data_IF_200374399733
#
_entry.id   IF_200374399733
#
_cell.length_a   1.000
_cell.length_b   1.000
_cell.length_c   1.000
_cell.angle_alpha   90.00
_cell.angle_beta   90.00
_cell.angle_gamma   90.00
#
_symmetry.space_group_name_H-M   'P 1'
#
loop_
_entity.id
_entity.type
_entity.pdbx_description
1 polymer ?
#
# COMPACT_ATOMS: atom_id res chain seq x y z
N UNK A 1 -15.89 10.79 -0.80
CA UNK A 1 -14.89 10.82 0.03
C UNK A 1 -14.60 8.78 0.60
N UNK A 2 -15.86 8.89 0.69
CA UNK A 2 -15.72 7.04 1.49
C UNK A 2 -15.57 6.31 0.78
N UNK A 3 -16.50 6.39 -0.47
CA UNK A 3 -16.04 5.63 -1.69
C UNK A 3 -14.83 5.97 -2.39
N UNK A 4 -14.91 6.80 -2.68
CA UNK A 4 -12.88 6.96 -3.41
C UNK A 4 -12.08 6.52 -2.56
N UNK A 5 -11.88 6.68 -0.82
CA UNK A 5 -10.94 6.12 -0.15
C UNK A 5 -10.93 4.63 -0.46
N UNK A 6 -12.31 4.00 -0.45
CA UNK A 6 -12.40 2.27 -0.92
C UNK A 6 -11.92 1.86 -1.69
N UNK A 7 -12.64 2.55 -2.75
CA UNK A 7 -12.03 2.04 -4.27
C UNK A 7 -10.62 2.15 -4.64
N UNK A 8 -9.98 3.83 -4.16
CA UNK A 8 -8.35 3.66 -4.00
C UNK A 8 -7.58 2.48 -3.26
N UNK A 9 -8.27 2.29 -1.89
CA UNK A 9 -7.68 1.06 -1.20
C UNK A 9 -7.74 -0.27 -1.67
N UNK A 10 -8.94 -0.61 -2.25
CA UNK A 10 -8.96 -2.17 -3.46
C UNK A 10 -7.89 -1.98 -4.50
N UNK A 11 -8.12 -1.20 -5.03
CA UNK A 11 -6.55 -1.41 -6.04
C UNK A 11 -5.37 -1.34 -5.09
N UNK A 12 -5.31 -1.09 -4.39
CA UNK A 12 -3.51 -1.67 -3.46
C UNK A 12 -4.00 -2.49 -2.64
N UNK A 13 -4.92 -2.63 -2.77
CA UNK A 13 -5.16 -4.60 -1.51
C UNK A 13 -5.42 -5.46 -2.56
N UNK A 14 -5.18 -5.02 -3.75
CA UNK A 14 -4.96 -6.27 -4.67
C UNK A 14 -3.84 -6.79 -5.25
N UNK A 15 -2.54 -5.89 -4.77
CA UNK A 15 -1.18 -6.34 -5.07
C UNK A 15 -1.13 -6.82 -3.40
N UNK A 16 -1.28 -5.90 -2.53
CA UNK A 16 -0.81 -7.02 -1.28
C UNK A 16 -1.42 -8.27 -0.98
N UNK A 17 -2.50 -8.75 -1.97
CA UNK A 17 -3.41 -9.85 -1.54
C UNK A 17 -2.63 -10.79 -2.41
N UNK A 18 -2.07 -10.47 -3.60
CA UNK A 18 -1.03 -11.11 -4.64
C UNK A 18 0.39 -10.99 -4.46
N UNK A 19 1.25 -10.50 -3.83
CA UNK A 19 2.44 -10.55 -3.60
C UNK A 19 3.06 -10.12 -2.07
N UNK A 20 2.27 -10.08 -1.43
CA UNK A 20 2.36 -9.79 0.23
C UNK A 20 1.99 -11.47 0.82
N UNK A 21 2.73 -11.56 2.04
CA UNK A 21 2.85 -12.77 2.89
C UNK A 21 1.99 -12.75 3.98
N UNK A 22 1.47 -10.86 4.35
CA UNK A 22 0.88 -10.74 5.18
C UNK A 22 -0.44 -9.87 4.79
N UNK A 23 -1.08 -10.18 5.65
CA UNK A 23 -2.68 -9.43 4.90
C UNK A 23 -3.22 -8.70 6.35
N UNK A 24 -3.67 -7.39 6.55
CA UNK A 24 -4.67 -6.94 7.05
C UNK A 24 -6.16 -7.16 7.40
N UNK A 25 -6.48 -7.41 8.39
CA UNK A 25 -7.79 -7.39 8.77
C UNK A 25 -8.18 -5.85 8.79
N UNK A 26 -9.04 -5.26 7.51
CA UNK A 26 -9.50 -4.00 7.19
C UNK A 26 -11.00 -3.43 7.77
N UNK A 27 -10.83 -2.79 8.74
CA UNK A 27 -12.34 -1.96 9.38
C UNK A 27 -12.27 -0.81 9.03
N UNK A 28 -13.85 -0.43 8.97
CA UNK A 28 -14.39 0.81 8.76
C UNK A 28 -14.61 1.23 9.66
N UNK A 29 -13.81 2.25 10.87
CA UNK A 29 -14.57 2.33 11.99
C UNK A 29 -14.49 4.44 11.86
N UNK A 30 -14.97 4.63 13.14
CA UNK A 30 -14.96 5.72 13.73
C UNK A 30 -13.78 6.78 14.33
N UNK A 31 -13.49 8.01 13.96
CA UNK A 31 -12.15 8.53 15.13
C UNK A 31 -13.00 9.12 16.05
N UNK A 32 -12.06 9.94 17.30
CA UNK A 32 -12.45 10.73 18.32
C UNK A 32 -13.98 11.17 18.42
N UNK A 33 -13.50 12.03 16.76
CA UNK A 33 -14.70 13.09 16.39
C UNK A 33 -15.84 12.68 15.80
N UNK A 34 -15.83 11.61 15.62
CA UNK A 34 -16.88 11.04 14.97
C UNK A 34 -16.24 10.88 13.30
N UNK A 35 -15.50 11.65 13.04
CA UNK A 35 -14.91 11.10 11.21
C UNK A 35 -14.97 9.72 10.87
N UNK A 36 -15.24 9.44 9.74
CA UNK A 36 -15.34 7.99 9.23
C UNK A 36 -13.32 7.84 9.18
N UNK A 37 -13.30 6.66 9.39
CA UNK A 37 -11.52 6.08 9.43
C UNK A 37 -11.81 4.54 9.03
N UNK A 38 -10.54 4.48 8.10
CA UNK A 38 -10.02 3.06 7.80
C UNK A 38 -8.92 2.36 8.69
N UNK A 39 -9.00 1.23 9.43
CA UNK A 39 -8.30 0.66 9.93
C UNK A 39 -7.36 -0.78 9.48
N UNK A 40 -6.22 -0.23 9.44
CA UNK A 40 -5.72 -1.80 8.68
C UNK A 40 -5.10 -2.46 10.61
N UNK A 41 -5.68 -3.65 10.80
CA UNK A 41 -5.18 -4.42 11.53
C UNK A 41 -4.65 -5.45 11.56
N UNK A 42 -3.42 -5.44 12.65
CA UNK A 42 -2.72 -7.48 12.48
C UNK A 42 -3.54 -7.99 13.38
N UNK A 43 -2.56 -9.27 13.35
CA UNK A 43 -3.59 -10.48 14.22
C UNK A 43 -3.59 -10.34 15.75
N UNK A 44 -2.36 -9.90 16.15
CA UNK A 44 -2.46 -9.35 17.72
C UNK A 44 -3.65 -8.19 18.12
N UNK A 45 -4.01 -7.47 17.31
CA UNK A 45 -5.21 -6.72 17.12
C UNK A 45 -4.42 -5.49 17.57
N UNK A 46 -3.16 -4.99 16.70
CA UNK A 46 -2.54 -3.71 16.59
C UNK A 46 -3.10 -3.24 15.42
N UNK A 47 -3.13 -1.95 15.31
CA UNK A 47 -3.28 -1.16 13.68
C UNK A 47 -3.65 -0.14 13.96
N UNK A 48 -3.38 0.49 12.46
CA UNK A 48 -3.32 1.92 12.29
C UNK A 48 -4.53 2.48 10.95
N UNK A 49 -4.89 3.30 11.20
CA UNK A 49 -5.58 4.63 10.86
C UNK A 49 -5.12 4.95 9.11
N UNK A 50 -5.42 4.82 7.90
CA UNK A 50 -5.54 5.31 7.07
C UNK A 50 -5.83 6.38 6.38
N UNK A 51 -5.56 6.95 5.73
CA UNK A 51 -6.08 8.47 5.23
C UNK A 51 -5.59 9.24 4.39
N UNK A 52 -6.46 9.98 3.29
CA UNK A 52 -5.88 10.60 2.27
C UNK A 52 -6.24 11.98 2.89
N UNK A 53 -5.48 13.23 1.80
CA UNK A 53 -5.57 14.64 1.89
C UNK A 53 -6.45 14.74 0.88
N UNK A 54 -7.76 15.59 1.69
CA UNK A 54 -8.50 16.35 1.01
C UNK A 54 -8.22 17.06 -0.43
N UNK A 55 -9.14 16.61 -1.35
CA UNK A 55 -8.88 17.32 -2.80
C UNK A 55 -7.80 16.99 -3.41
N UNK A 56 -7.08 15.68 -3.11
CA UNK A 56 -5.86 14.91 -3.80
C UNK A 56 -6.79 14.54 -4.90
N UNK A 57 -6.23 14.35 -6.50
CA UNK A 57 -6.76 13.65 -7.52
C UNK A 57 -6.18 12.04 -7.47
N UNK A 58 -7.64 11.27 -7.94
CA UNK A 58 -7.64 9.72 -8.06
C UNK A 58 -5.87 8.87 -7.94
N UNK A 59 -5.20 9.57 -8.71
CA UNK A 59 -4.00 8.61 -8.80
C UNK A 59 -3.11 9.48 -7.53
N UNK A 60 -2.92 10.40 -6.77
CA UNK A 60 -2.73 11.32 -5.61
C UNK A 60 -3.08 9.97 -4.44
N UNK A 61 -4.31 9.90 -4.15
CA UNK A 61 -5.10 9.00 -3.56
C UNK A 61 -4.53 7.48 -3.48
N UNK A 62 -4.33 6.93 -4.41
CA UNK A 62 -3.71 5.13 -4.84
C UNK A 62 -2.24 5.28 -4.25
N UNK A 63 -1.44 6.74 -4.82
CA UNK A 63 -0.33 6.87 -4.15
C UNK A 63 0.19 6.42 -2.64
N UNK A 64 -0.57 7.56 -2.69
CA UNK A 64 -0.35 7.86 -0.52
C UNK A 64 -1.45 6.39 0.03
N UNK A 65 -2.00 5.80 -0.56
CA UNK A 65 -2.72 4.83 0.55
C UNK A 65 -1.75 3.36 0.26
N UNK A 66 -0.59 3.29 -1.11
CA UNK A 66 -0.20 2.84 -1.44
C UNK A 66 1.34 2.55 -0.26
N UNK A 67 1.21 3.98 -0.06
CA UNK A 67 2.97 4.30 0.78
C UNK A 67 1.85 3.78 2.00
N UNK A 68 1.02 4.07 2.49
CA UNK A 68 0.33 3.69 3.83
C UNK A 68 0.75 2.34 4.35
N UNK A 69 0.24 1.79 3.23
CA UNK A 69 -0.12 0.28 3.36
C UNK A 69 1.44 -0.57 2.90
N UNK A 70 2.31 -0.06 2.25
CA UNK A 70 3.24 -0.52 2.16
C UNK A 70 4.31 -0.58 3.99
N UNK A 71 4.25 0.60 4.65
CA UNK A 71 4.91 0.75 5.85
C UNK A 71 4.39 -0.03 6.41
N UNK A 72 2.74 -0.38 6.47
CA UNK A 72 2.25 -1.18 7.32
C UNK A 72 2.74 -2.97 7.25
N UNK A 73 2.60 -2.86 5.94
CA UNK A 73 3.24 -4.37 5.39
C UNK A 73 4.71 -4.24 6.21
N UNK A 74 5.69 -3.66 6.09
CA UNK A 74 7.04 -3.82 6.02
C UNK A 74 6.69 -3.92 7.77
N UNK A 75 6.13 -3.54 8.49
CA UNK A 75 6.42 -3.62 10.18
C UNK A 75 5.55 -5.08 10.25
N UNK A 76 4.44 -5.55 9.77
CA UNK A 76 3.88 -6.58 10.10
C UNK A 76 4.92 -7.55 9.23
N UNK A 77 5.38 -7.79 8.17
CA UNK A 77 7.09 -8.58 7.94
C UNK A 77 7.85 -8.75 9.06
N UNK A 78 8.18 -7.33 9.85
CA UNK A 78 9.03 -7.65 10.79
C UNK A 78 8.93 -8.17 12.08
N UNK A 79 7.58 -7.66 11.96
CA UNK A 79 7.01 -8.58 13.39
C UNK A 79 6.85 -10.38 13.43
N UNK A 80 7.00 -10.40 12.02
CA UNK A 80 6.81 -12.38 11.70
C UNK A 80 8.65 -12.50 11.42
N UNK A 81 9.40 -11.80 11.25
CA UNK A 81 10.50 -12.30 11.35
C UNK A 81 11.32 -12.43 9.98
N UNK A 82 9.92 -11.76 8.83
CA UNK A 82 10.51 -12.66 7.18
C UNK A 82 10.90 -10.66 6.82
N UNK A 83 11.48 -11.14 5.58
CA UNK A 83 12.19 -9.62 4.65
C UNK A 83 11.31 -8.62 5.03
N UNK A 84 10.87 -7.88 5.04
CA UNK A 84 10.70 -6.62 5.19
C UNK A 84 10.55 -5.73 4.23
N UNK A 85 10.87 -6.66 3.54
CA UNK A 85 11.04 -5.40 1.92
C UNK A 85 9.91 -5.51 0.74
N UNK A 86 8.52 -4.98 1.55
CA UNK A 86 7.21 -5.35 0.60
C UNK A 86 6.96 -3.98 -0.17
N UNK A 87 6.09 -3.74 -1.02
CA UNK A 87 7.20 -4.95 -2.29
C UNK A 87 8.16 -4.88 -2.82
N UNK A 88 8.61 -6.00 -2.98
CA UNK A 88 9.82 -6.05 -3.37
C UNK A 88 10.69 -5.19 -4.70
N UNK A 89 12.28 -5.00 -4.58
CA UNK A 89 12.07 -4.35 -5.92
C UNK A 89 13.07 -5.12 -6.80
N UNK A 90 12.70 -5.52 -8.20
CA UNK A 90 13.31 -6.19 -9.06
C UNK A 90 14.89 -6.06 -9.02
N UNK A 91 15.11 -5.17 -8.93
CA UNK A 91 16.34 -4.13 -9.73
C UNK A 91 17.38 -4.53 -8.07
N UNK A 92 16.90 -4.96 -6.89
CA UNK A 92 17.59 -4.67 -5.73
C UNK A 92 16.68 -5.90 -4.90
N UNK A 93 16.83 -7.38 -5.28
CA UNK A 93 16.23 -8.52 -4.11
C UNK A 93 17.32 -8.34 -2.71
N UNK A 94 16.14 -8.35 -2.00
CA UNK A 94 16.54 -7.89 -0.53
C UNK A 94 16.77 -7.02 0.13
N UNK A 95 16.56 -5.99 -1.09
CA UNK A 95 17.38 -4.08 -0.32
C UNK A 95 16.54 -3.37 -0.26
N UNK A 96 16.06 -3.38 -1.16
CA UNK A 96 13.88 -2.14 -0.27
C UNK A 96 13.19 -2.54 -0.92
N UNK A 97 11.92 -2.05 -0.38
CA UNK A 97 10.85 -1.91 -0.78
C UNK A 97 10.51 -1.04 -2.19
N UNK A 98 9.46 -1.00 -2.88
CA UNK A 98 9.26 0.05 -3.99
C UNK A 98 8.67 1.46 -3.44
N UNK A 99 8.92 2.35 -3.90
CA UNK A 99 7.70 3.89 -3.56
C UNK A 99 7.03 3.62 -4.35
N UNK A 100 5.96 3.87 -4.07
CA UNK A 100 4.44 4.11 -4.79
C UNK A 100 4.97 6.42 -5.10
N UNK A 101 4.28 6.30 -6.17
CA UNK A 101 4.62 7.50 -6.94
C UNK A 101 3.34 8.03 -8.03
N UNK A 102 2.98 9.18 -8.03
CA UNK A 102 2.28 9.63 -9.95
C UNK A 102 3.35 9.78 -11.14
N UNK A 103 3.04 9.07 -11.80
CA UNK A 103 3.55 9.50 -13.29
C UNK A 103 2.74 9.62 -14.02
N UNK A 104 2.50 10.86 -14.57
CA UNK A 104 1.33 11.70 -15.58
C UNK A 104 -0.16 11.37 -14.68
N UNK A 105 -1.01 10.48 -15.01
CA UNK A 105 -1.83 10.47 -14.06
C UNK A 105 -2.34 8.71 -13.40
N UNK A 106 -1.25 7.97 -13.68
CA UNK A 106 -0.79 6.95 -13.13
C UNK A 106 -0.40 6.50 -11.61
N UNK A 107 -0.99 5.78 -10.79
CA UNK A 107 -0.33 5.48 -9.12
C UNK A 107 0.85 4.21 -10.04
N UNK A 108 1.80 4.60 -9.51
CA UNK A 108 2.82 3.41 -10.09
C UNK A 108 3.52 3.10 -8.85
N UNK A 109 4.60 1.95 -8.88
CA UNK A 109 5.19 1.12 -8.07
C UNK A 109 6.65 1.43 -8.63
N UNK A 110 7.83 2.12 -8.27
CA UNK A 110 8.46 2.52 -8.48
C UNK A 110 10.01 2.22 -7.89
N UNK A 111 11.39 1.99 -8.34
CA UNK A 111 12.94 1.87 -7.77
C UNK A 111 12.70 3.23 -6.77
N UNK A 112 12.97 3.32 -5.59
CA UNK A 112 13.00 4.66 -4.97
C UNK A 112 14.86 5.10 -5.54
N UNK A 113 15.69 4.47 -6.00
CA UNK A 113 17.16 4.45 -6.24
C UNK A 113 17.38 4.62 -7.35
N UNK A 114 16.48 4.20 -8.42
CA UNK A 114 16.74 4.43 -10.05
C UNK A 114 15.38 5.36 -10.57
N UNK A 115 14.21 5.34 -9.81
CA UNK A 115 13.14 5.81 -10.18
C UNK A 115 12.62 5.45 -11.22
N UNK A 116 12.81 4.11 -11.52
CA UNK A 116 12.56 2.76 -12.79
C UNK A 116 11.05 2.62 -12.42
N UNK A 117 10.22 2.91 -12.73
CA UNK A 117 8.43 2.63 -12.95
C UNK A 117 8.92 0.91 -12.97
N UNK A 118 8.27 -0.03 -11.99
CA UNK A 118 7.78 -1.24 -11.81
C UNK A 118 6.50 -1.85 -12.59
N UNK A 119 5.63 -1.21 -11.88
CA UNK A 119 4.12 -1.76 -11.98
C UNK A 119 3.54 -0.08 -12.10
N UNK A 120 2.02 -0.11 -12.45
CA UNK A 120 1.18 0.34 -11.38
C UNK A 120 0.69 -0.08 -10.74
N UNK A 121 -0.14 0.51 -9.70
CA UNK A 121 -0.14 -0.35 -8.40
C UNK A 121 -1.94 -0.68 -8.84
N UNK A 122 -2.01 -1.75 -8.30
CA UNK A 122 -2.85 -2.36 -8.25
C UNK A 122 -2.69 -4.36 -9.50
N UNK A 123 -1.61 -3.93 -10.07
CA UNK A 123 -0.96 -4.51 -11.33
C UNK A 123 0.44 -5.31 -11.23
N UNK A 124 1.33 -5.30 -9.74
CA UNK A 124 2.42 -6.18 -9.36
C UNK A 124 2.37 -7.56 -9.41
N UNK A 125 1.66 -7.75 -9.61
CA UNK A 125 1.12 -9.49 -10.18
C UNK A 125 1.70 -10.36 -11.33
N UNK A 126 1.50 -8.96 -12.12
CA UNK A 126 1.24 -9.15 -13.45
C UNK A 126 2.98 -9.08 -14.01
N UNK A 127 3.85 -9.00 -13.02
CA UNK A 127 5.19 -8.39 -13.77
C UNK A 127 6.12 -9.28 -12.41
N UNK A 128 5.65 -9.57 -11.17
CA UNK A 128 6.38 -10.52 -10.55
C UNK A 128 6.05 -12.12 -11.72
N UNK A 129 5.31 -12.82 -12.30
CA UNK A 129 5.10 -13.76 -13.23
C UNK A 129 5.87 -14.27 -13.99
N UNK A 130 6.67 -13.04 -14.75
CA UNK A 130 7.30 -13.17 -15.77
C UNK A 130 8.96 -13.84 -15.43
#
# INVERSE_FOLDING_TARGET
MHEDLAAALAVVRRDLSATCAVQPIVREEVDFDGDPLVMLYEADGSGVGVSVPAGVGPAEQVAELAEQVKDWAVEALAALLLPATWPECPDHPLGHPLGARVVGSVAVWSCPRSGRVVAPVGALAEVAGG
#
